data_IF_365565626279
#
_entry.id   IF_365565626279
#
_cell.length_a   1.000
_cell.length_b   1.000
_cell.length_c   1.000
_cell.angle_alpha   90.00
_cell.angle_beta   90.00
_cell.angle_gamma   90.00
#
_symmetry.space_group_name_H-M   'P 1'
#
loop_
_entity.id
_entity.type
_entity.pdbx_description
1 polymer ?
#
# COMPACT_ATOMS: atom_id res chain seq x y z
N UNK A 1 -17.81 -10.39 -38.32
CA UNK A 1 -16.78 -10.89 -37.63
C UNK A 1 -15.48 -10.13 -36.50
N UNK A 2 -15.41 -9.25 -37.62
CA UNK A 2 -14.40 -8.18 -36.77
C UNK A 2 -14.83 -7.61 -36.10
N UNK A 3 -16.01 -6.42 -36.35
CA UNK A 3 -16.32 -5.23 -35.63
C UNK A 3 -16.85 -5.86 -33.98
N UNK A 4 -17.67 -7.08 -33.81
CA UNK A 4 -17.74 -7.36 -32.73
C UNK A 4 -16.66 -7.57 -31.79
N UNK A 5 -15.54 -7.81 -31.81
CA UNK A 5 -14.39 -7.97 -31.29
C UNK A 5 -13.87 -6.88 -31.09
N UNK A 6 -14.34 -5.10 -32.28
CA UNK A 6 -13.72 -4.09 -31.48
C UNK A 6 -14.62 -3.87 -30.52
N UNK A 7 -16.10 -4.24 -30.30
CA UNK A 7 -16.77 -3.15 -29.12
C UNK A 7 -16.10 -3.85 -27.96
N UNK A 8 -16.29 -5.45 -28.33
CA UNK A 8 -15.61 -6.25 -26.83
C UNK A 8 -14.59 -5.52 -26.22
N UNK A 9 -13.57 -5.35 -27.20
CA UNK A 9 -12.38 -4.78 -26.73
C UNK A 9 -12.35 -3.37 -25.88
N UNK A 10 -13.32 -2.74 -26.40
CA UNK A 10 -13.56 -1.36 -26.25
C UNK A 10 -14.16 -1.18 -24.58
N UNK A 11 -15.35 -2.17 -24.82
CA UNK A 11 -16.10 -2.64 -23.36
C UNK A 11 -15.49 -2.87 -22.22
N UNK A 12 -13.88 -4.05 -22.35
CA UNK A 12 -13.14 -4.31 -21.81
C UNK A 12 -12.69 -2.94 -20.86
N UNK A 13 -11.99 -2.51 -22.14
CA UNK A 13 -11.19 -1.00 -21.69
C UNK A 13 -11.91 0.23 -20.94
N UNK A 14 -13.25 0.15 -20.86
CA UNK A 14 -13.82 1.00 -19.81
C UNK A 14 -14.01 0.31 -18.62
N UNK A 15 -14.11 -0.53 -18.60
CA UNK A 15 -14.51 -1.51 -17.48
C UNK A 15 -13.17 -1.20 -16.85
N UNK A 16 -11.90 -1.71 -17.21
CA UNK A 16 -10.57 -1.49 -16.61
C UNK A 16 -10.33 -0.12 -16.47
N UNK A 17 -10.58 0.61 -16.54
CA UNK A 17 -10.69 1.89 -16.50
C UNK A 17 -11.42 2.62 -14.94
N UNK A 18 -13.08 2.21 -15.29
CA UNK A 18 -13.71 2.41 -14.16
C UNK A 18 -13.07 1.23 -13.14
N UNK A 19 -12.18 0.14 -13.18
CA UNK A 19 -11.91 -0.35 -11.92
C UNK A 19 -11.23 0.18 -11.15
N UNK A 20 -10.44 0.79 -12.18
CA UNK A 20 -8.81 1.28 -11.70
C UNK A 20 -8.91 2.62 -10.89
N UNK A 21 -10.00 3.20 -11.17
CA UNK A 21 -10.50 4.73 -10.40
C UNK A 21 -11.24 4.55 -9.16
N UNK A 22 -11.87 3.46 -9.02
CA UNK A 22 -11.95 2.67 -7.51
C UNK A 22 -10.77 1.69 -6.80
N UNK A 23 -10.20 1.36 -7.36
CA UNK A 23 -9.04 0.59 -6.62
C UNK A 23 -8.66 1.40 -4.73
N UNK A 24 -9.02 0.79 -4.38
CA UNK A 24 -9.04 1.49 -2.66
C UNK A 24 -7.72 1.33 -1.97
N UNK A 25 -7.58 2.81 -1.52
CA UNK A 25 -5.63 2.35 -0.37
C UNK A 25 -5.92 1.73 0.74
N UNK A 26 -7.14 1.25 1.53
CA UNK A 26 -7.07 0.46 1.93
C UNK A 26 -6.30 -0.75 1.66
N UNK A 27 -6.77 -1.09 0.53
CA UNK A 27 -5.55 -2.69 0.00
C UNK A 27 -4.44 -2.62 0.25
N UNK A 28 -3.67 -1.82 1.03
CA UNK A 28 -2.05 -1.52 1.64
C UNK A 28 -2.37 -1.99 2.63
N UNK A 29 -3.50 -2.44 3.44
CA UNK A 29 -3.41 -2.86 4.55
C UNK A 29 -3.32 -4.58 4.68
N UNK A 30 -3.36 -5.12 3.45
CA UNK A 30 -3.11 -6.63 3.06
C UNK A 30 -1.58 -6.98 3.07
N UNK A 31 -0.58 -6.13 2.05
CA UNK A 31 0.63 -6.08 2.21
C UNK A 31 1.10 -5.72 3.68
N UNK A 32 0.56 -4.67 4.03
CA UNK A 32 0.75 -4.34 5.65
C UNK A 32 0.78 -5.76 7.06
N UNK A 33 -0.30 -6.17 6.40
CA UNK A 33 -0.35 -7.44 7.45
C UNK A 33 0.27 -8.54 7.00
N UNK A 34 0.74 -8.69 5.70
CA UNK A 34 1.63 -9.91 5.19
C UNK A 34 2.88 -9.83 5.52
N UNK A 35 3.39 -8.45 5.52
CA UNK A 35 4.81 -8.19 6.11
C UNK A 35 4.98 -8.09 7.40
N UNK A 36 3.78 -7.68 8.57
CA UNK A 36 3.76 -8.43 9.58
C UNK A 36 4.25 -9.77 10.07
N UNK A 37 3.07 -10.55 9.32
CA UNK A 37 2.97 -12.08 9.64
C UNK A 37 4.37 -12.76 9.24
N UNK A 38 4.92 -11.96 8.02
CA UNK A 38 6.64 -12.56 7.53
C UNK A 38 7.26 -12.16 8.53
N UNK A 39 7.90 -10.86 9.55
CA UNK A 39 8.72 -10.70 10.39
C UNK A 39 7.62 -11.49 11.57
N UNK A 40 6.82 -11.93 12.04
CA UNK A 40 6.42 -12.52 13.43
C UNK A 40 7.12 -14.24 13.16
N UNK A 41 6.97 -14.54 11.40
CA UNK A 41 7.17 -15.66 11.46
C UNK A 41 8.88 -15.85 11.51
N UNK A 42 9.52 -14.97 11.28
CA UNK A 42 10.73 -15.14 10.88
C UNK A 42 11.70 -14.95 12.29
N UNK A 43 10.87 -14.21 13.59
CA UNK A 43 11.06 -14.31 15.09
C UNK A 43 10.57 -15.40 15.58
N UNK A 44 9.73 -15.83 15.16
CA UNK A 44 9.40 -17.07 15.79
C UNK A 44 10.44 -18.02 15.38
N UNK A 45 10.82 -17.75 14.08
CA UNK A 45 12.11 -19.26 13.35
C UNK A 45 13.39 -19.14 14.30
N UNK A 46 13.78 -17.62 14.60
CA UNK A 46 14.58 -17.55 15.92
C UNK A 46 14.89 -18.01 16.94
N UNK A 47 13.51 -17.65 17.37
CA UNK A 47 13.19 -18.17 18.91
C UNK A 47 13.23 -19.44 19.07
N UNK A 48 12.56 -20.12 18.36
CA UNK A 48 12.12 -21.53 18.15
C UNK A 48 13.69 -22.27 17.27
N UNK A 49 14.79 -21.73 17.26
CA UNK A 49 16.25 -22.58 16.23
C UNK A 49 15.25 -23.22 15.06
N UNK A 50 14.19 -22.97 14.22
CA UNK A 50 13.64 -23.57 13.52
C UNK A 50 14.45 -22.93 11.95
N UNK A 51 14.04 -23.68 11.05
CA UNK A 51 14.54 -23.52 9.57
C UNK A 51 14.11 -22.34 9.54
N UNK A 52 14.29 -21.31 8.03
CA UNK A 52 13.38 -19.74 7.62
C UNK A 52 12.43 -20.21 6.42
N UNK A 53 12.37 -21.23 6.26
CA UNK A 53 11.33 -21.98 4.89
C UNK A 53 10.05 -21.14 5.03
N UNK A 54 9.12 -21.14 6.14
CA UNK A 54 7.49 -20.67 6.71
C UNK A 54 8.10 -19.10 6.09
N UNK A 55 9.06 -18.06 6.80
CA UNK A 55 9.03 -16.76 6.78
C UNK A 55 9.70 -16.16 5.22
N UNK A 56 10.39 -17.55 4.83
CA UNK A 56 10.43 -17.00 3.48
C UNK A 56 9.49 -16.92 2.12
N UNK A 57 8.73 -18.02 2.17
CA UNK A 57 7.69 -18.36 1.68
C UNK A 57 6.63 -17.07 2.13
N UNK A 58 6.15 -16.90 3.00
CA UNK A 58 5.68 -15.80 3.81
C UNK A 58 6.31 -14.11 2.65
N UNK A 59 7.06 -13.97 3.05
CA UNK A 59 8.39 -12.61 2.51
C UNK A 59 8.15 -12.78 0.81
N UNK A 60 8.07 -13.86 -0.20
CA UNK A 60 8.22 -14.04 -1.34
C UNK A 60 6.23 -13.32 -1.51
N UNK A 61 5.23 -14.10 -0.66
CA UNK A 61 4.05 -13.46 -1.44
C UNK A 61 3.66 -12.18 -0.58
N UNK A 62 4.13 -12.10 0.31
CA UNK A 62 4.29 -10.39 0.96
C UNK A 62 4.54 -9.51 -0.16
N UNK A 63 5.86 -9.57 -0.65
CA UNK A 63 6.74 -9.02 -1.74
C UNK A 63 5.49 -8.72 -3.15
N UNK A 64 4.81 -9.97 -3.24
CA UNK A 64 4.15 -10.34 -4.67
C UNK A 64 2.91 -9.31 -4.28
N UNK A 65 1.79 -9.38 -3.07
CA UNK A 65 0.89 -8.70 -3.06
C UNK A 65 1.08 -7.51 -3.01
N UNK A 66 2.32 -7.14 -1.66
CA UNK A 66 2.69 -5.45 -1.92
C UNK A 66 2.55 -4.96 -3.42
N UNK A 67 3.90 -5.94 -3.90
CA UNK A 67 3.92 -5.33 -5.34
C UNK A 67 2.30 -4.73 -6.30
N UNK A 68 1.90 -5.88 -6.28
CA UNK A 68 0.37 -5.74 -7.23
C UNK A 68 -0.19 -4.53 -6.72
N UNK A 69 -0.39 -4.28 -5.66
CA UNK A 69 -0.93 -3.42 -4.54
C UNK A 69 -0.63 -2.22 -5.12
N UNK A 70 0.77 -2.00 -5.05
CA UNK A 70 1.28 -0.39 -5.28
C UNK A 70 1.38 0.16 -6.97
N UNK A 71 1.64 -1.43 -7.73
CA UNK A 71 1.41 -1.25 -9.07
C UNK A 71 0.06 -1.00 -9.30
N UNK A 72 -0.82 -1.02 -8.70
CA UNK A 72 -2.23 -1.06 -9.11
C UNK A 72 -2.93 0.51 -8.77
N UNK A 73 -2.08 0.46 -7.39
CA UNK A 73 -2.00 2.42 -6.84
C UNK A 73 -1.60 3.45 -7.63
N UNK A 74 -0.41 3.21 -8.21
CA UNK A 74 0.54 3.77 -9.00
C UNK A 74 -0.07 4.09 -10.40
N UNK A 75 -1.24 3.41 -10.90
CA UNK A 75 -1.77 3.49 -12.13
C UNK A 75 -2.64 4.28 -11.79
N UNK A 76 -3.07 3.73 -10.86
CA UNK A 76 -4.05 4.99 -10.39
C UNK A 76 -3.53 6.25 -10.28
N UNK A 77 -2.77 6.73 -9.45
CA UNK A 77 -2.62 7.72 -9.18
C UNK A 77 -1.94 8.70 -10.48
N UNK A 78 -1.20 8.05 -11.25
CA UNK A 78 -0.87 8.43 -12.32
C UNK A 78 -1.83 8.52 -13.79
N UNK A 79 -3.29 8.25 -13.84
CA UNK A 79 -4.26 7.97 -14.65
C UNK A 79 -5.08 8.37 -14.17
N UNK A 80 -6.10 8.13 -12.91
CA UNK A 80 -6.98 9.05 -12.21
C UNK A 80 -6.77 10.22 -10.47
N UNK A 81 -5.84 10.97 -10.71
CA UNK A 81 -5.36 11.83 -9.99
C UNK A 81 -6.74 12.19 -8.75
N UNK A 82 -7.38 13.06 -9.58
CA UNK A 82 -8.60 13.05 -9.27
C UNK A 82 -9.53 12.47 -8.16
N UNK A 83 -9.49 10.74 -8.72
CA UNK A 83 -9.75 10.01 -7.67
C UNK A 83 -9.46 9.37 -6.29
N UNK A 84 -7.84 9.75 -6.22
CA UNK A 84 -7.26 9.80 -4.95
C UNK A 84 -7.40 10.79 -4.26
N UNK A 85 -7.38 12.19 -4.85
CA UNK A 85 -8.30 13.37 -4.27
C UNK A 85 -9.23 13.11 -3.31
N UNK A 86 -10.13 12.35 -4.44
CA UNK A 86 -11.80 12.14 -3.51
C UNK A 86 -11.16 11.09 -2.33
N UNK A 87 -10.56 10.30 -2.27
CA UNK A 87 -9.97 9.15 -0.98
C UNK A 87 -9.81 9.92 0.20
N UNK A 88 -8.85 10.89 -0.61
CA UNK A 88 -8.23 12.08 0.92
C UNK A 88 -9.16 12.90 1.72
N UNK A 89 -10.40 13.11 0.90
CA UNK A 89 -11.26 13.78 1.60
C UNK A 89 -12.28 13.26 2.49
N UNK A 90 -12.11 11.56 1.82
CA UNK A 90 -13.24 10.65 2.91
C UNK A 90 -12.04 10.61 4.60
N UNK A 91 -13.13 10.81 6.07
CA UNK A 91 -12.66 10.62 6.83
C UNK A 91 -11.73 9.36 7.54
N UNK A 92 -12.90 7.83 6.61
CA UNK A 92 -12.48 7.09 7.27
C UNK A 92 -11.32 6.32 5.75
N UNK A 93 -11.61 7.40 4.64
CA UNK A 93 -10.06 6.38 3.70
C UNK A 93 -8.84 7.31 4.18
N UNK A 94 -8.87 8.69 4.49
CA UNK A 94 -7.71 9.35 4.64
C UNK A 94 -6.48 8.33 6.07
N UNK A 95 -7.13 7.94 6.71
CA UNK A 95 -6.59 6.81 7.79
C UNK A 95 -5.54 5.97 7.41
N UNK A 96 -5.89 5.59 6.49
CA UNK A 96 -5.21 4.35 5.23
C UNK A 96 -4.04 4.29 4.91
N UNK A 97 -4.29 6.00 4.53
CA UNK A 97 -3.10 6.47 3.34
C UNK A 97 -1.36 5.91 4.32
N UNK A 98 -0.99 6.30 5.68
CA UNK A 98 0.22 5.63 5.82
C UNK A 98 0.20 3.62 5.96
N UNK A 99 -0.93 3.51 5.69
CA UNK A 99 -0.34 1.86 5.09
C UNK A 99 0.41 1.70 3.99
N UNK A 100 0.83 2.88 3.44
CA UNK A 100 1.49 2.18 2.09
C UNK A 100 3.13 2.92 2.79
N UNK A 101 3.39 3.73 3.92
CA UNK A 101 4.38 3.77 4.46
C UNK A 101 4.82 3.06 5.50
N UNK A 102 3.77 2.54 6.27
CA UNK A 102 4.00 1.48 7.09
C UNK A 102 4.78 0.09 6.63
N UNK A 103 3.80 -0.02 5.36
CA UNK A 103 4.39 -1.23 4.46
C UNK A 103 5.83 -1.27 3.63
N UNK A 104 6.38 0.14 3.23
CA UNK A 104 7.41 -0.14 3.56
C UNK A 104 8.61 0.02 4.38
N UNK A 105 8.16 0.47 5.51
CA UNK A 105 8.72 0.57 7.03
C UNK A 105 9.47 -1.09 7.48
N UNK A 106 8.07 -1.91 7.04
CA UNK A 106 8.01 -3.37 6.85
C UNK A 106 8.75 -3.83 6.35
N UNK A 107 8.86 -3.47 5.29
CA UNK A 107 9.80 -4.21 4.01
C UNK A 107 11.63 -3.67 4.41
N UNK A 108 11.77 -2.83 4.39
CA UNK A 108 12.64 -2.28 4.96
C UNK A 108 13.68 -2.99 6.11
N UNK A 109 12.68 -3.55 7.11
CA UNK A 109 13.27 -4.58 8.29
C UNK A 109 13.53 -6.02 7.69
N UNK A 110 12.79 -6.65 6.66
CA UNK A 110 12.82 -7.56 5.87
C UNK A 110 13.64 -7.66 5.41
N UNK A 111 14.44 -6.62 4.67
CA UNK A 111 15.54 -6.51 3.85
C UNK A 111 16.74 -6.06 4.58
N UNK A 112 16.95 -5.92 5.73
CA UNK A 112 17.79 -5.52 6.79
C UNK A 112 18.78 -6.61 6.76
N UNK A 113 18.90 -7.77 6.56
CA UNK A 113 19.76 -9.11 6.68
C UNK A 113 20.19 -9.36 5.81
N UNK A 114 19.78 -8.97 4.60
CA UNK A 114 19.93 -9.83 3.29
C UNK A 114 20.56 -8.16 1.97
N UNK A 115 19.81 -7.52 2.57
CA UNK A 115 20.58 -6.16 1.49
C UNK A 115 20.44 -5.06 2.20
N UNK A 116 21.63 -4.86 3.19
CA UNK A 116 21.43 -3.50 4.04
C UNK A 116 21.33 -2.05 3.64
N UNK A 117 21.85 -2.27 2.55
CA UNK A 117 22.11 -1.21 1.86
C UNK A 117 20.53 -0.56 1.11
N UNK A 118 19.69 -1.54 0.38
CA UNK A 118 18.44 -1.53 -0.08
C UNK A 118 17.51 -1.03 1.30
N UNK A 119 17.62 -1.84 2.51
CA UNK A 119 16.92 -1.80 3.60
C UNK A 119 17.26 -0.08 4.44
N UNK A 120 18.47 0.15 4.23
CA UNK A 120 18.50 1.93 4.51
C UNK A 120 17.42 2.67 3.86
N UNK A 121 17.56 2.44 2.23
CA UNK A 121 17.22 3.44 1.35
C UNK A 121 15.80 3.34 1.34
N UNK A 122 15.07 1.98 1.39
CA UNK A 122 13.69 2.19 1.68
C UNK A 122 12.89 2.24 3.36
N UNK A 123 13.90 2.25 3.81
CA UNK A 123 13.82 3.27 5.54
C UNK A 123 13.52 4.50 5.74
N UNK A 124 14.31 5.11 4.43
CA UNK A 124 15.02 6.27 4.77
C UNK A 124 13.63 7.34 4.11
N UNK A 125 13.25 6.62 2.80
CA UNK A 125 11.53 7.07 2.18
C UNK A 125 10.82 6.30 2.81
N UNK A 126 10.60 5.96 3.79
CA UNK A 126 9.49 5.32 4.10
C UNK A 126 9.17 6.22 5.57
N UNK A 127 10.30 6.47 6.22
CA UNK A 127 10.12 7.03 7.24
C UNK A 127 10.07 8.57 6.65
N UNK A 128 10.75 9.09 5.96
CA UNK A 128 10.01 10.55 5.26
C UNK A 128 8.72 10.16 5.36
N UNK A 129 7.91 9.45 4.28
CA UNK A 129 6.73 9.52 3.98
C UNK A 129 5.82 9.08 4.81
N UNK A 130 6.11 8.42 6.35
CA UNK A 130 5.39 8.10 7.13
C UNK A 130 4.97 9.75 7.90
N UNK A 131 6.40 10.51 8.23
CA UNK A 131 6.18 11.80 8.94
C UNK A 131 5.31 12.89 8.26
N UNK A 132 5.37 12.79 7.06
CA UNK A 132 4.11 13.94 5.68
C UNK A 132 3.42 13.33 6.17
N UNK A 133 2.68 12.04 5.66
CA UNK A 133 1.13 11.73 5.50
C UNK A 133 0.71 11.65 7.30
N UNK A 134 1.99 11.47 8.19
CA UNK A 134 1.22 11.28 9.82
C UNK A 134 0.92 13.16 9.97
N UNK A 135 1.42 13.51 9.48
CA UNK A 135 1.46 15.00 9.70
C UNK A 135 0.18 15.29 8.94
N UNK A 136 -0.07 15.02 7.75
CA UNK A 136 -0.99 15.58 6.55
C UNK A 136 -2.30 14.58 7.12
N UNK A 137 -2.33 13.60 7.59
CA UNK A 137 -3.72 13.02 8.46
C UNK A 137 -4.02 13.97 9.49
N UNK A 138 -3.47 13.78 9.98
CA UNK A 138 -3.53 14.21 11.92
C UNK A 138 -4.00 16.07 11.82
N UNK A 139 -3.52 16.78 10.28
CA UNK A 139 -3.95 18.04 10.21
C UNK A 139 -5.49 18.33 9.38
N UNK A 140 -5.65 17.02 8.66
CA UNK A 140 -6.70 16.88 8.14
C UNK A 140 -8.11 16.71 8.95
N UNK A 141 -7.43 16.03 10.23
CA UNK A 141 -9.07 15.84 10.95
C UNK A 141 -8.97 16.91 11.98
N UNK A 142 -8.08 17.50 12.49
CA UNK A 142 -7.74 18.60 13.16
C UNK A 142 -8.65 19.76 12.04
N UNK A 143 -8.44 20.16 10.40
CA UNK A 143 -8.93 21.14 9.85
C UNK A 143 -10.79 20.89 9.67
N UNK A 144 -10.81 19.15 9.78
CA UNK A 144 -12.35 19.45 9.75
C UNK A 144 -13.30 19.36 10.75
N UNK A 145 -12.83 19.80 12.02
CA UNK A 145 -13.43 20.18 13.26
C UNK A 145 -13.61 21.81 12.56
N UNK A 146 -14.43 21.66 12.09
CA UNK A 146 -15.44 23.19 12.13
C UNK A 146 -15.63 23.76 13.16
N UNK A 147 -15.09 24.73 14.07
CA UNK A 147 -15.65 25.63 14.79
C UNK A 147 -16.95 25.40 14.85
N UNK A 148 -18.51 24.96 15.32
CA UNK A 148 -19.62 25.16 15.54
C UNK A 148 -19.40 25.92 17.06
N UNK A 149 -19.29 27.83 16.40
CA UNK A 149 -19.25 28.42 17.57
C UNK A 149 -20.83 29.12 17.66
N UNK A 150 -21.93 28.78 18.33
CA UNK A 150 -23.14 29.24 18.08
C UNK A 150 -24.07 27.88 18.54
#
# INVERSE_FOLDING_TARGET
MQGGQMMARAQADVAAEARLAHFPVTFFAIGMGMMGLTLALRAGEAAFALGPEASRAALLVSLALLGLVALGYLAKALLHPAAVAAEWRLPVRIAFFPAISISLLLLSVALLEEQPEAARLVWSAGTALQGLLALAVIGAWIGHRSFQQG
#
